data_IF_713134378904
#
_entry.id   IF_713134378904
#
_cell.length_a   1.000
_cell.length_b   1.000
_cell.length_c   1.000
_cell.angle_alpha   90.00
_cell.angle_beta   90.00
_cell.angle_gamma   90.00
#
_symmetry.space_group_name_H-M   'P 1'
#
loop_
_entity.id
_entity.type
_entity.pdbx_description
1 polymer ?
#
# COMPACT_ATOMS: atom_id res chain seq x y z
N UNK A 1 15.61 -13.87 0.34
CA UNK A 1 14.75 -14.55 1.81
C UNK A 1 15.48 -13.33 2.71
N UNK A 2 14.81 -12.77 3.58
CA UNK A 2 15.75 -12.14 4.53
C UNK A 2 16.21 -12.81 5.65
N UNK A 3 17.24 -12.65 6.10
CA UNK A 3 18.43 -13.91 6.97
C UNK A 3 18.08 -12.90 8.20
N UNK A 4 18.72 -13.55 9.01
CA UNK A 4 19.19 -13.21 10.84
C UNK A 4 20.39 -12.03 10.52
N UNK A 5 20.84 -12.08 9.89
CA UNK A 5 22.22 -10.97 9.12
C UNK A 5 21.31 -9.87 9.45
N UNK A 6 20.10 -9.54 7.96
CA UNK A 6 19.85 -8.69 7.16
C UNK A 6 19.17 -8.05 8.69
N UNK A 7 18.31 -8.05 9.69
CA UNK A 7 17.92 -7.72 11.00
C UNK A 7 18.46 -7.90 11.94
N UNK A 8 19.95 -8.40 12.03
CA UNK A 8 20.76 -7.70 12.78
C UNK A 8 21.71 -6.43 12.34
N UNK A 9 21.53 -6.00 10.80
CA UNK A 9 22.37 -5.09 10.38
C UNK A 9 21.58 -3.87 10.43
N UNK A 10 20.22 -4.17 10.00
CA UNK A 10 18.82 -2.76 10.35
C UNK A 10 18.95 -2.26 12.03
N UNK A 11 18.97 -3.27 12.95
CA UNK A 11 19.49 -2.99 14.20
C UNK A 11 20.35 -2.14 14.69
N UNK A 12 21.45 -2.62 14.10
CA UNK A 12 23.06 -1.98 14.44
C UNK A 12 22.51 -0.67 13.58
N UNK A 13 22.02 -0.21 12.04
CA UNK A 13 21.85 1.05 12.13
C UNK A 13 21.40 1.81 12.51
N UNK A 14 19.95 1.69 13.14
CA UNK A 14 19.31 1.95 14.18
C UNK A 14 19.61 2.46 15.48
N UNK A 15 20.67 1.34 15.83
CA UNK A 15 21.15 2.29 17.06
C UNK A 15 22.28 3.01 17.22
N UNK A 16 22.65 3.33 15.68
CA UNK A 16 23.77 4.36 15.35
C UNK A 16 22.72 5.59 15.01
N UNK A 17 21.15 5.82 14.33
CA UNK A 17 20.81 6.25 13.96
C UNK A 17 20.01 7.72 15.07
N UNK A 18 19.96 6.48 16.05
CA UNK A 18 18.79 7.02 17.66
C UNK A 18 20.02 7.51 19.04
N UNK A 19 19.43 8.57 19.17
CA UNK A 19 20.28 9.22 20.22
C UNK A 19 19.18 8.69 22.06
N UNK A 20 18.62 8.13 21.96
CA UNK A 20 17.80 8.44 23.01
C UNK A 20 17.14 6.35 23.09
N UNK A 21 16.40 5.93 24.07
CA UNK A 21 16.25 4.41 24.39
C UNK A 21 15.19 4.49 23.56
N UNK A 22 14.67 3.61 22.61
CA UNK A 22 13.24 3.51 22.13
C UNK A 22 12.86 1.76 22.52
N UNK A 23 11.50 2.71 22.81
CA UNK A 23 10.75 0.96 23.25
C UNK A 23 9.81 0.56 22.19
N UNK A 24 9.90 -0.41 21.40
CA UNK A 24 8.70 -0.67 20.50
C UNK A 24 8.16 -1.95 20.80
N UNK A 25 6.96 -2.00 20.28
CA UNK A 25 5.78 -3.18 20.80
C UNK A 25 5.07 -3.44 19.69
N UNK A 26 5.89 -4.93 19.36
CA UNK A 26 4.88 -5.89 18.41
C UNK A 26 3.33 -5.48 18.14
N UNK A 27 2.38 -5.10 19.32
CA UNK A 27 1.00 -5.62 19.36
C UNK A 27 0.86 -7.00 19.30
N UNK A 28 -0.78 -7.35 19.93
CA UNK A 28 -1.13 -8.47 20.40
C UNK A 28 -2.23 -9.21 19.99
N UNK A 29 -3.04 -10.27 20.07
CA UNK A 29 -4.20 -10.54 19.19
C UNK A 29 -5.31 -9.76 19.32
N UNK A 30 -6.26 -9.41 19.01
CA UNK A 30 -7.17 -8.44 18.25
C UNK A 30 -8.71 -9.50 18.51
N UNK A 31 -9.30 -9.34 20.02
CA UNK A 31 -10.27 -10.34 19.77
C UNK A 31 -11.61 -9.40 18.96
N UNK A 32 -12.40 -10.72 18.46
CA UNK A 32 -13.80 -10.35 17.72
C UNK A 32 -14.82 -9.99 18.63
N UNK A 33 -14.84 -11.19 19.66
CA UNK A 33 -16.23 -10.89 20.67
C UNK A 33 -15.66 -11.59 21.72
N UNK A 34 -14.96 -12.39 22.26
CA UNK A 34 -14.10 -13.04 23.12
C UNK A 34 -12.32 -13.54 23.29
N UNK A 35 -11.94 -13.36 24.34
CA UNK A 35 -10.30 -12.99 23.86
C UNK A 35 -9.80 -14.55 23.17
N UNK A 36 -10.57 -15.46 23.16
CA UNK A 36 -9.56 -16.75 22.62
C UNK A 36 -10.26 -16.87 20.98
N UNK A 37 -11.13 -15.70 20.51
CA UNK A 37 -11.70 -15.65 19.15
C UNK A 37 -11.29 -14.45 18.35
N UNK A 38 -9.83 -14.60 18.35
CA UNK A 38 -8.91 -12.98 17.26
C UNK A 38 -8.77 -13.96 15.82
N UNK A 39 -8.56 -12.73 15.18
CA UNK A 39 -8.03 -12.45 14.24
C UNK A 39 -6.52 -12.98 14.26
N UNK A 40 -6.14 -13.17 12.94
CA UNK A 40 -4.84 -13.87 12.60
C UNK A 40 -3.82 -12.59 13.17
N UNK A 41 -2.61 -12.80 14.12
CA UNK A 41 -1.84 -12.00 14.35
C UNK A 41 -1.36 -10.94 13.24
N UNK A 42 -0.82 -10.11 13.67
CA UNK A 42 0.59 -9.31 12.81
C UNK A 42 0.32 -8.47 13.43
N UNK A 43 2.58 -8.37 13.74
CA UNK A 43 3.21 -7.24 13.93
C UNK A 43 2.78 -6.03 13.49
N UNK A 44 3.03 -5.24 14.34
CA UNK A 44 3.06 -3.78 13.93
C UNK A 44 4.68 -3.52 12.59
N UNK A 45 4.48 -3.21 11.88
CA UNK A 45 5.47 -2.67 10.65
C UNK A 45 6.61 -2.70 11.24
N UNK A 46 6.82 -1.75 11.64
CA UNK A 46 8.53 -1.47 12.52
C UNK A 46 8.56 -2.28 13.29
N UNK A 47 8.29 -3.00 14.18
CA UNK A 47 8.72 -4.47 14.84
C UNK A 47 8.85 -5.28 13.31
N UNK A 48 8.16 -5.68 12.62
CA UNK A 48 8.55 -6.62 11.76
C UNK A 48 9.91 -6.13 10.92
N UNK A 49 9.88 -5.07 10.16
CA UNK A 49 11.21 -4.65 10.07
C UNK A 49 12.51 -5.13 10.97
N UNK A 50 12.18 -4.95 12.39
CA UNK A 50 13.70 -5.48 13.01
C UNK A 50 13.77 -6.59 13.64
N UNK A 51 12.44 -7.55 13.93
CA UNK A 51 12.40 -8.79 14.06
C UNK A 51 11.57 -9.73 13.05
N UNK A 52 12.43 -10.54 12.37
CA UNK A 52 11.68 -11.65 11.73
C UNK A 52 10.63 -12.58 12.87
N UNK A 53 9.15 -12.82 11.99
CA UNK A 53 8.32 -13.97 12.67
C UNK A 53 8.19 -13.48 14.02
N UNK A 54 7.51 -11.91 14.24
CA UNK A 54 7.65 -12.09 15.89
C UNK A 54 6.14 -12.60 16.78
N UNK A 55 6.44 -12.64 18.20
CA UNK A 55 5.43 -13.40 18.86
C UNK A 55 4.53 -12.45 19.07
N UNK A 56 3.47 -12.48 19.53
CA UNK A 56 2.36 -11.46 20.09
C UNK A 56 2.52 -11.05 21.16
N UNK A 57 2.44 -9.68 21.72
CA UNK A 57 2.70 -9.16 23.22
C UNK A 57 4.32 -9.32 23.06
N UNK A 58 5.19 -8.84 22.30
CA UNK A 58 6.31 -9.32 21.97
C UNK A 58 6.77 -7.49 21.98
N UNK A 59 7.89 -7.26 22.97
CA UNK A 59 8.33 -5.90 22.91
C UNK A 59 9.82 -5.83 22.64
N UNK A 60 10.48 -4.73 22.53
CA UNK A 60 11.97 -4.53 22.32
C UNK A 60 12.51 -3.11 22.62
N UNK A 61 13.43 -3.09 23.69
CA UNK A 61 14.15 -2.38 23.69
C UNK A 61 15.77 -2.29 23.30
N UNK A 62 15.51 -0.89 22.80
CA UNK A 62 16.75 -0.24 21.72
C UNK A 62 17.33 0.85 22.64
N UNK A 63 18.91 0.40 23.12
CA UNK A 63 19.34 1.52 24.11
C UNK A 63 21.00 1.59 23.45
N UNK A 64 20.96 3.29 22.53
CA UNK A 64 22.40 3.62 21.98
C UNK A 64 23.29 3.55 22.71
N UNK A 65 23.04 3.79 24.00
CA UNK A 65 24.25 4.15 25.24
C UNK A 65 25.11 2.98 24.97
N UNK A 66 24.82 1.81 25.14
CA UNK A 66 25.45 0.51 25.22
C UNK A 66 25.40 -0.01 24.05
N UNK A 67 24.74 0.34 22.74
CA UNK A 67 24.19 -0.36 21.58
C UNK A 67 23.69 -1.44 21.45
N UNK A 68 23.07 -1.96 22.40
CA UNK A 68 21.79 -3.23 23.15
C UNK A 68 20.66 -3.26 22.84
N UNK A 69 20.32 -4.45 22.22
CA UNK A 69 18.91 -4.87 21.85
C UNK A 69 18.36 -5.69 22.88
N UNK A 70 17.43 -5.80 23.23
CA UNK A 70 17.16 -6.59 24.65
C UNK A 70 15.48 -7.03 23.87
N UNK A 71 15.12 -7.94 23.67
CA UNK A 71 13.48 -8.64 23.13
C UNK A 71 12.87 -8.78 24.44
N UNK A 72 11.76 -8.61 24.63
CA UNK A 72 11.03 -9.34 25.79
C UNK A 72 9.92 -10.07 24.94
N UNK A 73 9.58 -11.62 25.52
CA UNK A 73 8.77 -12.79 25.16
C UNK A 73 7.69 -13.09 26.16
N UNK A 74 6.48 -13.76 26.19
CA UNK A 74 5.73 -14.27 27.02
C UNK A 74 7.04 -15.85 26.79
N UNK A 75 6.36 -15.97 28.16
CA UNK A 75 7.29 -17.37 28.18
C UNK A 75 5.46 -18.56 28.18
N UNK A 76 5.45 -19.35 27.04
CA UNK A 76 4.30 -19.92 26.76
C UNK A 76 4.73 -21.66 27.76
N UNK A 77 3.30 -21.75 28.24
CA UNK A 77 3.36 -22.65 29.49
C UNK A 77 2.93 -24.35 28.33
N UNK A 78 2.94 -25.54 29.21
CA UNK A 78 2.48 -26.76 28.54
C UNK A 78 0.95 -26.51 28.28
N UNK A 79 0.04 -25.86 28.59
CA UNK A 79 -1.39 -25.47 28.66
C UNK A 79 -1.17 -24.55 27.54
N UNK A 80 -0.65 -23.41 27.50
CA UNK A 80 -0.28 -22.89 26.11
C UNK A 80 -0.06 -23.65 24.60
N UNK A 81 0.86 -24.70 24.90
CA UNK A 81 1.26 -25.74 23.92
C UNK A 81 0.01 -26.47 23.29
N UNK A 82 -1.00 -26.63 24.54
CA UNK A 82 -2.56 -27.64 23.98
C UNK A 82 -2.48 -26.83 22.67
N UNK A 83 -2.69 -25.59 22.98
CA UNK A 83 -3.86 -24.83 22.14
C UNK A 83 -3.32 -24.33 20.76
N UNK A 84 -1.98 -24.41 21.08
CA UNK A 84 -1.30 -23.31 20.03
C UNK A 84 0.57 -24.11 19.15
N UNK A 85 0.17 -25.24 19.77
CA UNK A 85 1.53 -26.12 19.66
C UNK A 85 2.56 -25.64 20.34
N UNK A 86 3.76 -26.09 20.48
CA UNK A 86 5.16 -25.81 20.92
C UNK A 86 5.76 -24.77 20.49
N UNK A 87 6.65 -23.63 21.21
CA UNK A 87 6.96 -22.69 20.95
C UNK A 87 8.24 -22.92 21.01
N UNK A 88 8.54 -22.28 20.09
CA UNK A 88 10.46 -21.54 19.20
C UNK A 88 11.21 -21.74 20.72
N UNK A 89 11.96 -22.47 21.10
CA UNK A 89 13.00 -22.09 22.32
C UNK A 89 13.75 -20.47 22.29
N UNK A 90 13.90 -20.14 23.44
CA UNK A 90 14.71 -18.56 23.17
C UNK A 90 15.83 -19.19 22.50
N UNK A 91 16.78 -20.05 22.47
CA UNK A 91 18.05 -20.48 21.41
C UNK A 91 17.27 -20.34 19.99
N UNK A 92 16.58 -21.02 20.04
CA UNK A 92 15.66 -20.68 17.95
C UNK A 92 15.62 -19.27 17.87
N UNK A 93 14.78 -18.21 18.89
CA UNK A 93 14.76 -17.12 18.78
C UNK A 93 15.99 -16.34 18.55
N UNK A 94 16.85 -16.52 19.35
CA UNK A 94 18.50 -16.11 19.21
C UNK A 94 19.04 -16.46 18.21
N UNK A 95 18.71 -17.53 17.18
CA UNK A 95 19.29 -18.27 16.29
C UNK A 95 18.46 -17.17 14.51
N UNK A 96 17.07 -16.96 14.91
CA UNK A 96 16.37 -16.58 13.86
C UNK A 96 16.50 -15.21 13.64
N UNK A 97 16.48 -14.66 14.65
CA UNK A 97 16.51 -13.04 14.98
C UNK A 97 17.64 -12.56 14.91
N UNK A 98 18.89 -13.32 15.64
CA UNK A 98 20.32 -12.73 16.10
C UNK A 98 20.52 -11.59 16.77
N UNK A 99 19.11 -11.71 18.04
CA UNK A 99 19.20 -11.28 19.12
C UNK A 99 19.73 -11.57 20.10
N UNK A 100 20.95 -11.23 21.12
CA UNK A 100 21.58 -11.76 22.12
C UNK A 100 20.84 -11.75 23.26
N UNK A 101 20.00 -10.93 23.75
CA UNK A 101 19.72 -10.47 24.86
C UNK A 101 17.48 -10.76 24.65
N UNK A 102 17.45 -12.03 25.43
CA UNK A 102 15.64 -12.17 25.85
C UNK A 102 15.80 -12.22 27.04
N UNK A 103 14.69 -11.47 27.55
CA UNK A 103 14.04 -11.02 29.11
C UNK A 103 12.48 -11.54 28.32
N UNK A 104 11.41 -11.82 29.93
CA UNK A 104 10.36 -12.13 30.38
C UNK A 104 9.33 -11.12 30.17
N UNK A 105 8.83 -11.31 29.35
CA UNK A 105 7.66 -10.46 29.02
C UNK A 105 7.03 -9.52 30.35
N UNK A 106 6.94 -9.86 31.44
CA UNK A 106 6.52 -9.70 32.58
C UNK A 106 7.83 -8.40 33.15
N UNK A 107 8.34 -8.77 32.67
CA UNK A 107 9.69 -8.10 33.90
C UNK A 107 10.02 -6.72 32.84
N UNK A 108 9.06 -6.24 31.97
CA UNK A 108 9.53 -5.51 30.95
C UNK A 108 9.25 -3.86 31.22
N UNK A 109 8.34 -3.40 32.47
CA UNK A 109 8.51 -2.44 32.67
C UNK A 109 9.64 -2.18 34.14
N UNK A 110 10.05 -3.03 34.71
CA UNK A 110 11.03 -3.24 35.69
C UNK A 110 12.50 -2.85 35.25
N UNK A 111 12.54 -3.81 34.03
CA UNK A 111 13.64 -3.59 33.72
C UNK A 111 14.16 -2.27 32.77
N UNK A 112 12.76 -2.05 32.34
CA UNK A 112 12.91 -0.22 30.94
C UNK A 112 13.31 0.04 32.06
N UNK A 113 13.06 0.28 33.34
CA UNK A 113 12.89 1.56 34.34
C UNK A 113 14.84 1.35 35.08
N UNK A 114 15.16 0.10 35.43
CA UNK A 114 16.16 -0.13 36.08
C UNK A 114 17.24 0.35 34.53
N UNK A 115 17.27 0.02 33.06
CA UNK A 115 18.11 -0.09 32.04
C UNK A 115 18.32 1.42 32.15
N UNK A 116 17.11 2.28 31.77
CA UNK A 116 17.29 3.87 31.71
C UNK A 116 17.37 4.80 32.24
N UNK A 117 16.88 4.39 33.70
CA UNK A 117 17.35 5.03 34.70
C UNK A 117 16.88 6.69 34.82
N UNK A 118 17.29 7.42 34.41
CA UNK A 118 16.79 8.95 34.52
C UNK A 118 16.53 9.47 32.93
N UNK A 119 17.19 8.76 31.69
CA UNK A 119 16.61 8.52 30.61
C UNK A 119 15.24 8.87 30.29
N UNK A 120 14.90 9.84 29.15
CA UNK A 120 14.13 9.71 28.94
C UNK A 120 13.93 8.39 27.39
N UNK A 121 12.55 7.22 27.29
CA UNK A 121 13.19 6.86 26.53
C UNK A 121 11.39 7.34 25.20
N UNK A 122 11.81 6.92 24.13
CA UNK A 122 10.40 6.97 22.89
C UNK A 122 9.77 6.03 22.53
N UNK A 123 8.76 6.14 21.98
CA UNK A 123 8.04 5.13 21.48
C UNK A 123 7.32 5.21 20.63
N UNK A 124 6.71 4.33 19.36
CA UNK A 124 5.63 4.79 18.68
C UNK A 124 4.23 4.18 18.98
N UNK A 125 2.89 5.12 19.20
CA UNK A 125 1.74 4.48 18.97
C UNK A 125 1.91 3.56 17.66
N UNK A 126 0.90 2.45 17.68
CA UNK A 126 0.60 1.51 17.02
C UNK A 126 -0.75 1.29 17.32
N UNK A 127 -1.32 0.19 16.05
CA UNK A 127 -2.55 0.21 15.99
C UNK A 127 -2.95 -0.75 17.38
N UNK A 128 -2.64 -1.70 17.45
CA UNK A 128 -3.15 -1.84 19.15
C UNK A 128 -3.46 -0.76 20.23
N UNK A 129 -3.85 -0.68 20.47
CA UNK A 129 -4.72 0.48 21.43
C UNK A 129 -4.13 -0.02 23.18
N UNK A 130 -3.58 -1.14 23.29
CA UNK A 130 -3.20 -1.30 24.53
C UNK A 130 -1.75 -1.78 24.59
N UNK A 131 -1.13 -2.22 23.58
CA UNK A 131 -0.10 -2.41 23.77
C UNK A 131 0.76 -0.66 23.47
N UNK A 132 -0.21 0.60 22.81
CA UNK A 132 0.24 2.08 22.77
C UNK A 132 0.14 2.29 24.19
N UNK A 133 -1.10 1.97 24.68
CA UNK A 133 -1.02 2.20 26.71
C UNK A 133 -0.32 1.83 27.09
N UNK A 134 0.35 0.43 27.54
CA UNK A 134 1.54 0.12 28.12
C UNK A 134 2.65 0.97 28.18
N UNK A 135 3.49 0.97 26.81
CA UNK A 135 4.31 1.65 25.65
C UNK A 135 4.66 3.41 26.71
N UNK A 136 3.40 4.00 26.50
CA UNK A 136 3.32 4.96 26.97
C UNK A 136 3.00 5.13 28.55
N UNK A 137 2.86 4.04 29.17
CA UNK A 137 3.02 4.28 30.38
C UNK A 137 4.58 3.99 31.37
N UNK A 138 5.01 3.04 30.35
CA UNK A 138 6.27 2.61 30.79
C UNK A 138 7.27 4.13 30.21
N UNK A 139 7.29 4.72 28.97
CA UNK A 139 8.63 5.79 28.33
C UNK A 139 7.95 7.18 28.99
N UNK A 140 6.85 7.38 29.50
CA UNK A 140 6.01 8.36 29.43
C UNK A 140 6.00 9.45 28.34
N UNK A 141 5.76 8.83 27.43
CA UNK A 141 6.16 9.69 25.78
C UNK A 141 4.41 9.82 25.65
N UNK A 142 4.17 10.53 24.95
CA UNK A 142 2.92 11.28 24.68
C UNK A 142 2.10 11.01 22.76
N UNK A 143 2.63 9.45 22.85
CA UNK A 143 2.10 9.26 21.41
C UNK A 143 0.57 8.92 21.62
N UNK A 144 0.21 9.04 20.22
CA UNK A 144 -1.42 8.80 19.64
C UNK A 144 -1.21 7.89 18.06
N UNK A 145 -1.86 6.91 18.17
CA UNK A 145 -2.16 6.38 16.39
C UNK A 145 -3.07 6.66 15.28
N UNK A 146 -4.37 7.31 15.76
CA UNK A 146 -4.96 8.42 14.93
C UNK A 146 -4.61 9.75 14.86
N UNK A 147 -3.21 10.74 15.19
CA UNK A 147 -2.95 11.47 15.23
C UNK A 147 -1.35 11.86 14.96
N UNK A 148 -1.32 11.52 13.31
CA UNK A 148 0.08 11.42 12.53
C UNK A 148 1.35 12.65 12.87
N UNK A 149 0.67 13.94 13.90
CA UNK A 149 1.77 14.41 14.39
C UNK A 149 2.32 14.06 15.66
N UNK A 150 1.88 12.70 16.39
CA UNK A 150 1.53 12.22 18.01
C UNK A 150 1.78 10.71 17.63
N UNK A 151 1.76 10.04 16.15
CA UNK A 151 2.79 9.09 16.14
C UNK A 151 3.93 8.36 17.26
N UNK A 152 4.57 9.37 16.98
CA UNK A 152 6.02 9.00 17.35
C UNK A 152 7.11 10.47 17.71
N UNK A 153 7.76 10.38 18.16
CA UNK A 153 8.77 11.89 18.18
C UNK A 153 8.93 12.03 16.57
N UNK A 154 9.27 13.33 16.10
CA UNK A 154 10.37 13.49 14.67
C UNK A 154 11.39 13.24 14.54
N UNK A 155 12.20 13.18 15.61
CA UNK A 155 13.77 12.19 14.94
C UNK A 155 13.30 10.41 14.93
N UNK A 156 12.91 10.13 16.12
CA UNK A 156 12.35 8.65 15.59
C UNK A 156 11.67 8.30 14.57
N UNK A 157 11.14 8.80 13.90
CA UNK A 157 10.27 9.12 12.82
C UNK A 157 10.96 8.92 11.51
N UNK A 158 12.26 9.60 11.60
CA UNK A 158 13.07 9.75 10.71
C UNK A 158 14.23 9.20 10.66
N UNK A 159 14.68 8.22 11.83
CA UNK A 159 15.47 7.40 11.84
C UNK A 159 15.21 5.73 11.60
N UNK A 160 13.37 5.69 11.39
CA UNK A 160 12.91 4.88 10.97
C UNK A 160 12.50 5.00 9.11
N UNK A 161 12.66 6.07 8.94
CA UNK A 161 12.35 6.27 7.76
C UNK A 161 13.44 6.63 6.62
N UNK A 162 14.52 7.20 7.18
CA UNK A 162 16.01 6.66 6.89
C UNK A 162 16.05 5.20 6.57
N UNK A 163 15.68 4.53 7.42
CA UNK A 163 16.14 3.31 7.07
C UNK A 163 15.27 2.61 6.10
N UNK A 164 13.63 2.94 6.11
CA UNK A 164 12.56 1.96 5.62
C UNK A 164 13.02 2.36 3.85
N UNK A 165 13.00 3.91 3.58
CA UNK A 165 12.89 4.21 2.41
C UNK A 165 13.47 3.84 1.45
N UNK A 166 14.54 3.12 1.73
CA UNK A 166 15.76 2.57 0.84
C UNK A 166 15.90 1.07 1.26
N UNK A 167 15.15 -0.14 -0.09
CA UNK A 167 15.22 -1.21 0.17
C UNK A 167 16.32 -2.01 -0.60
N UNK A 168 16.79 -2.49 0.20
CA UNK A 168 18.12 -3.43 -0.54
C UNK A 168 17.64 -4.50 -1.23
N UNK A 169 18.89 -5.23 -1.57
CA UNK A 169 18.67 -6.29 -2.76
C UNK A 169 17.78 -7.51 -2.21
N UNK A 170 17.80 -7.69 -0.36
CA UNK A 170 16.79 -8.64 -0.16
C UNK A 170 15.52 -8.43 -0.24
N UNK A 171 15.54 -7.12 0.56
CA UNK A 171 13.94 -6.64 0.65
C UNK A 171 13.30 -6.60 -0.65
N UNK A 172 14.23 -5.96 -1.75
CA UNK A 172 13.35 -6.10 -3.11
C UNK A 172 12.82 -7.51 -3.75
N UNK A 173 13.93 -8.48 -3.16
CA UNK A 173 13.74 -10.16 -3.51
C UNK A 173 12.34 -10.41 -2.58
N UNK A 174 11.64 -9.97 -1.54
CA UNK A 174 10.79 -10.08 -0.84
C UNK A 174 9.86 -9.67 -2.33
N UNK A 175 9.70 -8.30 -2.37
CA UNK A 175 8.76 -7.47 -3.17
C UNK A 175 8.33 -8.10 -4.42
N UNK A 176 9.70 -8.62 -5.23
CA UNK A 176 9.38 -9.88 -5.98
C UNK A 176 8.88 -10.86 -6.44
N UNK A 177 8.74 -11.26 -4.70
CA UNK A 177 8.12 -12.54 -4.44
C UNK A 177 6.81 -12.35 -4.31
N UNK A 178 6.57 -11.44 -3.46
CA UNK A 178 5.03 -10.48 -3.61
C UNK A 178 4.15 -10.30 -4.63
N UNK A 179 5.26 -9.09 -5.80
CA UNK A 179 4.33 -9.68 -7.05
C UNK A 179 4.27 -10.95 -7.99
N UNK A 180 4.94 -11.59 -8.35
CA UNK A 180 5.23 -12.74 -8.60
C UNK A 180 3.59 -13.47 -8.04
N UNK A 181 3.14 -13.73 -6.66
CA UNK A 181 2.22 -14.12 -6.52
C UNK A 181 0.78 -13.59 -6.71
N UNK A 182 0.88 -12.30 -6.81
CA UNK A 182 -0.17 -11.07 -6.61
C UNK A 182 -0.31 -11.41 -8.95
N UNK A 183 0.73 -11.75 -9.37
CA UNK A 183 0.33 -11.92 -11.08
C UNK A 183 -0.11 -13.03 -11.27
N UNK A 184 -0.08 -14.08 -10.34
CA UNK A 184 -0.87 -15.76 -10.70
C UNK A 184 -2.06 -15.55 -10.40
N UNK A 185 -2.58 -14.50 -8.92
CA UNK A 185 -3.82 -13.95 -8.73
C UNK A 185 -4.42 -13.42 -9.68
N UNK A 186 -4.05 -12.70 -10.09
CA UNK A 186 -5.19 -11.41 -11.30
C UNK A 186 -5.04 -12.03 -12.37
N UNK A 187 -3.83 -13.05 -13.06
CA UNK A 187 -4.51 -13.85 -14.07
C UNK A 187 -5.40 -15.03 -13.80
N UNK A 188 -5.34 -16.12 -12.53
CA UNK A 188 -6.69 -16.38 -12.75
C UNK A 188 -8.08 -15.79 -12.68
N UNK A 189 -7.90 -14.39 -12.02
CA UNK A 189 -8.98 -13.60 -12.06
C UNK A 189 -9.50 -13.88 -13.81
N UNK A 190 -8.87 -13.13 -14.01
CA UNK A 190 -8.57 -12.90 -15.96
C UNK A 190 -9.39 -14.22 -16.37
N UNK A 191 -8.35 -14.83 -16.13
CA UNK A 191 -9.00 -16.35 -16.98
C UNK A 191 -10.53 -17.01 -16.66
N UNK A 192 -11.12 -16.43 -15.11
CA UNK A 192 -12.41 -17.02 -14.81
C UNK A 192 -13.36 -15.93 -14.98
N UNK A 193 -12.99 -14.85 -15.46
CA UNK A 193 -14.06 -13.54 -15.95
C UNK A 193 -15.08 -14.15 -16.90
N UNK A 194 -16.14 -14.04 -16.72
CA UNK A 194 -17.31 -14.09 -18.04
C UNK A 194 -18.58 -13.61 -17.06
N UNK A 195 -19.38 -13.41 -18.51
CA UNK A 195 -20.84 -12.98 -17.95
C UNK A 195 -21.74 -14.00 -16.94
N UNK A 196 -22.41 -13.30 -16.45
CA UNK A 196 -23.15 -14.42 -14.84
C UNK A 196 -22.32 -14.66 -13.97
N UNK A 197 -20.94 -14.40 -13.94
CA UNK A 197 -20.70 -14.74 -12.70
C UNK A 197 -20.41 -13.52 -11.44
N UNK A 198 -20.87 -13.39 -10.16
CA UNK A 198 -20.63 -12.80 -9.08
C UNK A 198 -19.08 -12.42 -8.88
N UNK A 199 -18.86 -11.13 -8.89
CA UNK A 199 -17.42 -10.17 -8.19
C UNK A 199 -17.09 -11.05 -7.12
N UNK A 200 -17.63 -11.62 -6.18
CA UNK A 200 -17.17 -12.68 -4.93
C UNK A 200 -16.80 -13.66 -5.31
N UNK A 201 -16.88 -14.21 -6.79
CA UNK A 201 -16.58 -15.80 -7.12
C UNK A 201 -14.64 -15.25 -7.58
N UNK A 202 -14.53 -14.16 -8.12
CA UNK A 202 -13.62 -13.27 -8.30
C UNK A 202 -12.60 -13.87 -7.47
N UNK A 203 -12.95 -12.83 -6.16
CA UNK A 203 -12.56 -12.59 -5.17
C UNK A 203 -11.61 -13.98 -4.20
N UNK A 204 -12.78 -15.06 -4.79
CA UNK A 204 -12.33 -15.71 -4.04
C UNK A 204 -11.29 -16.54 -4.77
N UNK A 205 -10.92 -16.63 -6.32
CA UNK A 205 -10.01 -17.21 -6.63
C UNK A 205 -8.36 -16.16 -6.80
N UNK A 206 -8.89 -15.02 -6.61
CA UNK A 206 -7.64 -14.03 -5.83
C UNK A 206 -7.03 -14.25 -4.50
N UNK A 207 -7.61 -13.90 -3.59
CA UNK A 207 -7.58 -14.21 -2.09
C UNK A 207 -7.18 -16.00 -1.60
N UNK A 208 -7.56 -17.10 -2.66
CA UNK A 208 -7.40 -18.28 -2.68
C UNK A 208 -5.60 -18.45 -2.86
N UNK A 209 -5.63 -17.33 -4.20
CA UNK A 209 -3.81 -18.05 -4.56
C UNK A 209 -3.16 -17.55 -3.61
N UNK A 210 -3.48 -16.27 -2.84
CA UNK A 210 -2.68 -15.57 -2.23
C UNK A 210 -2.71 -16.65 -0.98
N UNK A 211 -3.17 -17.08 -0.15
CA UNK A 211 -3.46 -18.01 0.69
C UNK A 211 -2.53 -19.23 0.19
N UNK A 212 -2.68 -19.81 -0.95
CA UNK A 212 -2.56 -21.11 -1.65
C UNK A 212 -0.46 -20.67 -1.16
N UNK A 213 0.06 -18.91 -1.80
CA UNK A 213 1.15 -18.72 -2.16
C UNK A 213 2.04 -18.48 -0.28
N UNK A 214 1.01 -18.80 0.79
CA UNK A 214 1.50 -18.58 2.06
C UNK A 214 1.59 -17.31 2.64
N UNK A 215 0.65 -16.51 1.26
CA UNK A 215 0.44 -15.13 2.11
C UNK A 215 -1.12 -15.00 1.95
N UNK A 216 -1.24 -13.62 3.00
CA UNK A 216 -2.87 -12.82 2.94
C UNK A 216 -2.64 -11.52 1.93
N UNK A 217 -3.90 -11.16 1.71
CA UNK A 217 -3.87 -9.81 0.84
C UNK A 217 -3.29 -8.94 1.95
N UNK A 218 -2.75 -8.03 0.90
CA UNK A 218 -2.35 -6.66 2.09
C UNK A 218 -3.21 -5.52 2.00
N UNK A 219 -4.30 -5.54 1.11
CA UNK A 219 -5.17 -4.65 1.84
C UNK A 219 -6.00 -5.71 1.53
N UNK A 220 -7.74 -4.92 1.98
CA UNK A 220 -9.04 -5.57 1.30
C UNK A 220 -9.19 -5.46 -0.04
N UNK A 221 -9.48 -6.34 -0.54
CA UNK A 221 -9.64 -6.94 -2.24
C UNK A 221 -10.25 -5.98 -2.80
N UNK A 222 -10.57 -5.40 -3.73
CA UNK A 222 -11.12 -4.60 -4.56
C UNK A 222 -11.40 -4.88 -5.83
N UNK A 223 -12.67 -5.61 -6.13
CA UNK A 223 -12.92 -5.94 -7.41
C UNK A 223 -14.24 -5.61 -7.46
N UNK A 224 -14.63 -4.88 -8.69
CA UNK A 224 -15.97 -4.22 -8.84
C UNK A 224 -16.08 -4.28 -10.51
N UNK A 225 -17.39 -4.23 -10.87
CA UNK A 225 -17.63 -3.59 -11.98
C UNK A 225 -18.20 -2.12 -11.74
N UNK A 226 -17.94 -1.36 -10.65
CA UNK A 226 -18.40 -0.43 -10.48
C UNK A 226 -17.08 0.41 -10.34
N UNK A 227 -16.20 0.52 -11.34
CA UNK A 227 -14.59 1.00 -11.19
C UNK A 227 -14.91 2.50 -10.88
N UNK A 228 -15.40 2.79 -10.69
CA UNK A 228 -15.80 4.73 -10.58
C UNK A 228 -15.75 4.76 -9.10
N UNK A 229 -16.19 3.64 -8.04
CA UNK A 229 -15.95 3.63 -7.18
C UNK A 229 -14.65 3.27 -5.90
N UNK A 230 -13.86 4.13 -5.97
CA UNK A 230 -12.48 3.74 -5.63
C UNK A 230 -12.00 2.85 -4.78
N UNK A 231 -12.83 2.57 -3.66
CA UNK A 231 -12.66 1.21 -2.53
C UNK A 231 -13.76 1.03 -2.54
N UNK A 232 -14.52 -0.27 -3.62
CA UNK A 232 -15.39 -0.51 -3.27
C UNK A 232 -15.52 -2.08 -2.83
N UNK A 233 -15.34 -2.20 -1.00
CA UNK A 233 -15.09 -3.59 -0.87
C UNK A 233 -16.80 -4.66 -0.84
N UNK A 234 -17.29 -4.20 -1.39
CA UNK A 234 -18.89 -4.81 -1.93
C UNK A 234 -18.48 -5.99 -2.94
N UNK A 235 -18.88 -7.01 -3.16
CA UNK A 235 -18.42 -7.66 -4.03
C UNK A 235 -19.68 -8.63 -4.49
N UNK A 236 -20.63 -8.00 -4.43
CA UNK A 236 -22.18 -8.28 -4.72
C UNK A 236 -22.74 -8.26 -6.37
N UNK A 237 -22.24 -7.44 -6.97
CA UNK A 237 -22.41 -7.54 -8.21
C UNK A 237 -22.48 -8.80 -9.41
N UNK A 238 -23.82 -9.00 -10.41
CA UNK A 238 -23.59 -10.12 -11.20
C UNK A 238 -22.29 -9.44 -12.29
N UNK A 239 -21.80 -10.11 -12.95
CA UNK A 239 -21.04 -9.49 -13.80
C UNK A 239 -21.41 -9.24 -15.29
N UNK A 240 -22.05 -8.56 -15.87
CA UNK A 240 -22.66 -8.58 -17.53
C UNK A 240 -22.08 -8.31 -19.22
N UNK A 241 -22.00 -8.40 -19.37
CA UNK A 241 -21.64 -8.35 -20.85
C UNK A 241 -22.02 -6.74 -20.70
N UNK A 242 -20.52 -5.65 -21.22
CA UNK A 242 -20.44 -4.85 -21.46
C UNK A 242 -19.73 -4.12 -20.57
N UNK A 243 -20.04 -5.08 -18.95
CA UNK A 243 -19.25 -4.26 -18.51
C UNK A 243 -17.41 -4.59 -17.92
N UNK A 244 -17.04 -3.32 -17.20
CA UNK A 244 -15.24 -3.47 -17.18
C UNK A 244 -15.21 -4.42 -15.75
N UNK A 245 -14.38 -4.97 -15.35
CA UNK A 245 -13.95 -5.58 -14.22
C UNK A 245 -12.91 -4.68 -13.58
N UNK A 246 -12.68 -4.26 -12.51
CA UNK A 246 -11.27 -3.26 -12.03
C UNK A 246 -11.53 -4.22 -11.10
N UNK A 247 -9.86 -4.98 -11.24
CA UNK A 247 -9.07 -5.82 -9.52
C UNK A 247 -8.05 -4.91 -9.30
N UNK A 248 -7.65 -4.55 -7.87
CA UNK A 248 -6.76 -3.81 -6.98
C UNK A 248 -6.66 -4.45 -6.26
N UNK A 249 -5.72 -5.50 -5.84
CA UNK A 249 -5.02 -6.40 -5.28
C UNK A 249 -3.81 -6.70 -4.80
N UNK A 250 -2.89 -7.56 -4.07
CA UNK A 250 -1.71 -7.43 -3.85
C UNK A 250 -1.41 -8.72 -2.81
N UNK A 251 -0.94 -9.29 -2.96
CA UNK A 251 0.09 -10.07 -1.99
C UNK A 251 1.29 -9.23 -0.57
N UNK A 252 0.50 -9.98 0.73
CA UNK A 252 1.37 -9.95 1.87
C UNK A 252 2.22 -10.44 1.97
N UNK A 253 3.07 -11.26 2.02
CA UNK A 253 4.51 -11.87 2.44
C UNK A 253 4.29 -12.46 4.22
N UNK A 254 4.46 -13.20 4.62
CA UNK A 254 4.87 -13.38 6.38
C UNK A 254 5.81 -12.25 6.52
N UNK A 255 6.75 -11.82 5.81
CA UNK A 255 7.46 -10.83 6.04
C UNK A 255 7.69 -9.31 6.19
N UNK A 256 6.07 -9.38 5.55
CA UNK A 256 5.46 -7.80 5.76
C UNK A 256 5.46 -7.15 4.30
N UNK A 257 6.36 -7.58 3.68
CA UNK A 257 6.64 -7.44 2.46
C UNK A 257 5.71 -7.16 1.40
N UNK A 258 4.85 -6.31 0.77
CA UNK A 258 3.95 -6.03 -0.15
C UNK A 258 3.62 -6.11 -1.40
N UNK A 259 3.18 -6.58 -2.50
CA UNK A 259 2.80 -5.89 -3.59
C UNK A 259 1.43 -5.41 -3.82
N UNK A 260 1.20 -4.19 -4.79
CA UNK A 260 -0.10 -3.36 -5.17
C UNK A 260 -0.02 -3.03 -7.19
N UNK A 261 -1.05 -3.65 -7.00
CA UNK A 261 -1.24 -4.20 -8.27
C UNK A 261 -3.21 -4.04 -8.66
N UNK A 262 -3.11 -2.95 -9.36
CA UNK A 262 -4.65 -2.72 -10.32
C UNK A 262 -4.75 -3.26 -12.02
N UNK A 263 -5.71 -3.91 -12.27
CA UNK A 263 -6.04 -3.74 -13.57
C UNK A 263 -7.23 -4.24 -13.77
N UNK A 264 -7.78 -3.46 -15.01
CA UNK A 264 -8.87 -3.47 -15.37
C UNK A 264 -9.17 -4.20 -16.92
N UNK A 265 -10.45 -5.05 -17.07
CA UNK A 265 -10.69 -5.62 -18.45
C UNK A 265 -11.96 -5.74 -18.91
N UNK A 266 -12.57 -5.98 -19.45
CA UNK A 266 -14.25 -6.67 -20.22
C UNK A 266 -14.32 -7.82 -19.59
N UNK A 267 -15.55 -7.67 -19.34
CA UNK A 267 -16.18 -8.93 -18.84
C UNK A 267 -16.55 -10.18 -19.93
N UNK A 268 -16.66 -9.11 -21.23
CA UNK A 268 -17.01 -9.97 -22.39
C UNK A 268 -15.91 -10.95 -23.19
N UNK A 269 -14.97 -10.49 -22.58
CA UNK A 269 -13.22 -10.73 -23.32
C UNK A 269 -12.88 -9.95 -24.23
N UNK A 270 -13.80 -8.76 -24.89
CA UNK A 270 -13.01 -8.13 -25.63
C UNK A 270 -13.92 -7.03 -25.74
N UNK A 271 -12.59 -5.83 -25.53
CA UNK A 271 -12.96 -4.46 -25.24
C UNK A 271 -13.77 -3.61 -26.34
N UNK A 272 -14.98 -2.72 -25.67
CA UNK A 272 -15.46 -2.03 -26.93
C UNK A 272 -14.99 -0.95 -27.27
N UNK A 273 -15.27 -0.54 -28.50
CA UNK A 273 -14.26 1.04 -28.96
C UNK A 273 -14.08 2.24 -27.77
N UNK A 274 -15.66 2.39 -26.93
CA UNK A 274 -15.01 3.66 -26.06
C UNK A 274 -14.09 2.77 -24.99
N UNK A 275 -14.28 1.09 -24.64
CA UNK A 275 -13.22 1.16 -23.77
C UNK A 275 -12.04 1.05 -23.80
N UNK A 276 -11.91 0.83 -25.07
CA UNK A 276 -10.55 0.45 -25.61
C UNK A 276 -9.49 1.94 -25.45
N UNK A 277 -10.57 3.08 -25.84
CA UNK A 277 -10.14 4.46 -26.09
C UNK A 277 -9.38 4.97 -25.06
N UNK A 278 -10.47 4.58 -23.51
CA UNK A 278 -10.40 5.07 -22.62
C UNK A 278 -8.92 4.14 -21.84
N UNK A 279 -8.86 3.19 -22.15
CA UNK A 279 -8.06 2.41 -21.55
C UNK A 279 -6.65 3.03 -22.26
N UNK A 280 -6.33 2.96 -23.82
CA UNK A 280 -5.19 3.60 -24.13
C UNK A 280 -4.37 4.57 -23.69
N UNK A 281 -5.79 5.99 -23.03
CA UNK A 281 -4.92 6.48 -22.20
C UNK A 281 -4.71 6.33 -20.92
N UNK A 282 -4.98 5.49 -20.23
CA UNK A 282 -4.89 4.83 -18.99
C UNK A 282 -3.38 4.22 -19.07
N UNK A 283 -3.06 3.71 -20.03
CA UNK A 283 -2.02 2.83 -20.29
C UNK A 283 -1.16 3.61 -20.87
N UNK A 284 -1.62 4.36 -21.40
CA UNK A 284 -0.23 5.62 -22.14
C UNK A 284 0.42 6.21 -21.10
N UNK A 285 -1.01 6.96 -20.12
CA UNK A 285 -0.39 7.65 -18.57
C UNK A 285 0.47 6.94 -17.73
N UNK A 286 0.01 5.67 -17.70
CA UNK A 286 0.72 4.79 -16.79
C UNK A 286 2.09 4.42 -17.06
N UNK A 287 2.87 4.13 -18.23
CA UNK A 287 3.93 3.95 -19.21
C UNK A 287 5.32 5.37 -19.12
N UNK A 288 4.32 6.40 -19.48
CA UNK A 288 5.12 7.79 -19.33
C UNK A 288 5.51 7.99 -17.90
N UNK A 289 4.65 7.46 -16.93
CA UNK A 289 4.98 7.74 -15.46
C UNK A 289 5.96 6.93 -14.87
N UNK A 290 5.94 5.48 -15.25
CA UNK A 290 6.72 4.53 -15.08
C UNK A 290 8.46 5.11 -15.97
N UNK A 291 8.46 5.66 -16.36
CA UNK A 291 9.49 5.72 -17.01
C UNK A 291 10.23 7.23 -16.43
N UNK A 292 9.25 7.96 -15.69
CA UNK A 292 9.70 8.87 -14.86
C UNK A 292 10.43 8.28 -13.65
N UNK A 293 10.18 7.09 -13.20
CA UNK A 293 10.56 7.10 -11.99
C UNK A 293 11.85 7.06 -11.81
N UNK A 294 12.74 7.63 -11.57
CA UNK A 294 14.29 8.20 -11.87
C UNK A 294 15.11 9.06 -10.92
N UNK A 295 16.00 8.75 -10.68
CA UNK A 295 17.09 9.86 -9.35
C UNK A 295 16.73 10.95 -9.80
N UNK A 296 16.29 11.64 -8.36
CA UNK A 296 15.74 13.53 -8.26
C UNK A 296 14.53 14.12 -9.10
N UNK A 297 14.06 12.63 -9.49
CA UNK A 297 12.78 13.01 -10.48
C UNK A 297 11.67 13.05 -8.74
N UNK A 298 11.05 14.39 -9.23
CA UNK A 298 10.27 14.96 -8.06
C UNK A 298 8.64 14.26 -8.12
N UNK A 299 8.01 13.58 -7.64
CA UNK A 299 6.91 12.31 -7.24
C UNK A 299 5.49 13.03 -7.78
N UNK A 300 5.10 14.66 -7.63
CA UNK A 300 4.74 15.25 -7.99
C UNK A 300 4.64 15.98 -9.35
N UNK A 301 5.55 15.44 -9.88
CA UNK A 301 5.75 15.94 -11.66
C UNK A 301 5.49 14.83 -12.36
N UNK A 302 5.76 13.19 -11.92
CA UNK A 302 5.12 11.92 -12.31
C UNK A 302 3.61 12.11 -12.28
N UNK A 303 3.15 13.12 -11.17
CA UNK A 303 1.71 12.70 -11.19
C UNK A 303 1.35 13.88 -12.28
N UNK A 304 1.71 15.03 -12.48
CA UNK A 304 1.35 16.16 -13.69
C UNK A 304 1.52 15.28 -14.82
N UNK A 305 2.97 14.36 -15.24
CA UNK A 305 2.86 13.74 -16.01
C UNK A 305 1.59 12.97 -17.17
N UNK A 306 1.25 12.66 -15.73
CA UNK A 306 -0.14 11.50 -15.36
C UNK A 306 -1.27 11.89 -16.20
N UNK A 307 -1.55 13.44 -15.76
CA UNK A 307 -2.87 14.65 -15.83
C UNK A 307 -2.57 14.77 -17.13
N UNK A 308 -1.27 15.24 -17.46
CA UNK A 308 -0.99 15.42 -18.82
C UNK A 308 -1.24 14.78 -20.12
N UNK A 309 -1.02 13.49 -19.90
CA UNK A 309 -1.30 12.51 -21.08
C UNK A 309 -2.81 12.44 -20.97
N UNK A 310 -3.49 11.84 -19.90
CA UNK A 310 -5.32 11.91 -19.57
C UNK A 310 -5.63 13.52 -20.28
N UNK A 311 -5.41 14.52 -20.01
CA UNK A 311 -5.96 15.71 -20.41
C UNK A 311 -5.51 15.54 -22.19
N UNK A 312 -4.40 15.16 -22.77
CA UNK A 312 -4.52 15.48 -23.80
C UNK A 312 -5.69 14.57 -24.77
N UNK A 313 -5.53 12.93 -24.22
CA UNK A 313 -6.15 12.01 -24.39
C UNK A 313 -7.51 12.24 -24.55
N UNK A 314 -8.21 12.74 -23.48
CA UNK A 314 -10.01 13.47 -23.23
C UNK A 314 -9.53 14.25 -23.96
N UNK A 315 -8.88 15.40 -24.54
CA UNK A 315 -9.24 16.44 -25.17
C UNK A 315 -9.10 15.68 -27.14
N UNK A 316 -8.42 14.65 -27.58
CA UNK A 316 -8.27 14.11 -28.72
C UNK A 316 -9.49 13.36 -28.91
N UNK A 317 -10.42 12.47 -27.89
CA UNK A 317 -11.81 12.20 -27.77
C UNK A 317 -12.82 13.02 -27.77
N UNK A 318 -12.58 14.57 -27.92
CA UNK A 318 -13.30 15.44 -27.89
C UNK A 318 -14.21 15.89 -26.50
N UNK A 319 -14.05 15.12 -25.32
CA UNK A 319 -14.61 15.31 -24.05
C UNK A 319 -13.51 16.57 -23.30
N UNK A 320 -12.67 16.90 -23.72
CA UNK A 320 -11.59 18.22 -22.71
C UNK A 320 -11.74 18.96 -23.92
N UNK A 321 -11.55 20.55 -23.28
CA UNK A 321 -11.16 21.28 -24.45
C UNK A 321 -10.24 22.41 -23.89
N UNK A 322 -9.67 23.17 -24.43
CA UNK A 322 -8.27 23.84 -24.12
C UNK A 322 -6.80 23.53 -24.04
N UNK A 323 -5.91 24.12 -23.79
CA UNK A 323 -4.70 23.78 -23.82
C UNK A 323 -4.80 22.64 -22.14
N UNK A 324 -3.82 21.52 -22.66
CA UNK A 324 -3.74 20.48 -22.22
C UNK A 324 -3.00 20.96 -20.47
N UNK A 325 -1.86 22.19 -20.71
CA UNK A 325 -1.37 22.86 -19.20
C UNK A 325 -2.57 23.71 -18.51
N UNK A 326 -3.54 23.88 -19.24
CA UNK A 326 -4.48 24.49 -18.50
C UNK A 326 -5.34 23.63 -17.94
N UNK A 327 -6.00 22.98 -18.33
CA UNK A 327 -6.91 21.52 -18.01
C UNK A 327 -6.30 20.61 -16.86
N UNK A 328 -4.58 20.84 -16.57
CA UNK A 328 -3.54 20.69 -15.60
C UNK A 328 -4.41 21.16 -14.49
N UNK A 329 -3.56 22.64 -14.91
CA UNK A 329 -3.50 23.38 -14.01
C UNK A 329 -5.09 24.45 -13.25
N UNK A 330 -5.72 24.05 -13.86
CA UNK A 330 -7.56 23.99 -13.47
C UNK A 330 -7.76 23.36 -12.43
N UNK A 331 -7.47 22.18 -12.26
CA UNK A 331 -7.98 20.49 -11.85
C UNK A 331 -8.82 20.27 -13.14
N UNK A 332 -8.87 20.99 -13.96
CA UNK A 332 -10.46 19.82 -14.24
C UNK A 332 -9.95 18.56 -15.36
N UNK A 333 -8.69 18.38 -15.68
CA UNK A 333 -8.30 17.00 -15.28
C UNK A 333 -8.90 15.64 -14.04
N UNK A 334 -8.88 16.82 -12.91
CA UNK A 334 -9.59 15.66 -11.73
C UNK A 334 -10.46 15.62 -11.63
N UNK A 335 -11.42 15.96 -12.40
CA UNK A 335 -12.73 15.24 -12.49
C UNK A 335 -12.81 13.82 -12.79
N UNK A 336 -11.66 13.47 -13.41
CA UNK A 336 -11.74 12.14 -14.50
C UNK A 336 -10.66 11.52 -13.82
N UNK A 337 -9.80 11.74 -13.06
CA UNK A 337 -8.44 11.87 -12.53
C UNK A 337 -8.42 11.65 -10.65
N UNK A 338 -9.29 11.91 -9.98
CA UNK A 338 -9.12 12.59 -8.32
C UNK A 338 -8.59 12.59 -7.66
N UNK A 339 -7.68 11.11 -7.66
CA UNK A 339 -6.06 10.92 -6.44
C UNK A 339 -4.81 11.21 -7.00
N UNK A 340 -4.05 10.56 -5.93
CA UNK A 340 -2.66 10.80 -6.56
C UNK A 340 -2.07 9.74 -7.75
N UNK A 341 -1.17 9.99 -8.11
CA UNK A 341 -0.66 8.74 -8.86
C UNK A 341 -0.53 7.39 -8.11
N UNK A 342 0.18 7.28 -6.91
CA UNK A 342 0.72 6.58 -6.14
C UNK A 342 1.27 7.22 -4.86
N UNK A 343 1.86 5.95 -4.10
CA UNK A 343 2.44 6.50 -3.25
C UNK A 343 3.70 5.43 -2.71
N UNK A 344 4.40 5.32 -1.39
CA UNK A 344 5.71 4.00 -1.13
C UNK A 344 4.96 3.01 -1.10
N UNK A 345 5.52 2.31 -1.34
CA UNK A 345 5.46 0.82 -0.99
C UNK A 345 6.67 -0.29 -0.81
N UNK A 346 6.38 -1.09 0.51
CA UNK A 346 7.40 -1.62 0.79
C UNK A 346 6.83 -2.75 2.10
N UNK A 347 7.48 -2.62 3.53
CA UNK A 347 6.59 -3.44 4.29
C UNK A 347 5.30 -3.25 4.87
N UNK A 348 4.76 -2.35 3.98
CA UNK A 348 3.65 -2.00 4.43
C UNK A 348 3.21 -2.01 2.83
N UNK A 349 1.69 -1.80 2.34
CA UNK A 349 0.94 -1.13 1.04
C UNK A 349 1.05 0.08 1.06
N UNK A 350 0.85 0.92 1.84
CA UNK A 350 0.71 2.49 2.50
C UNK A 350 2.59 2.51 3.01
N UNK A 351 3.43 2.14 2.40
CA UNK A 351 4.71 2.09 3.43
C UNK A 351 4.47 3.50 3.79
N UNK A 352 5.18 3.44 5.79
CA UNK A 352 4.88 4.26 6.21
C UNK A 352 3.88 5.75 6.59
N UNK A 353 2.96 5.48 5.36
CA UNK A 353 1.88 6.52 5.38
C UNK A 353 1.29 6.82 6.51
N UNK A 354 1.47 6.15 8.35
CA UNK A 354 1.15 6.40 9.13
C UNK A 354 2.07 7.77 10.05
N UNK A 355 3.41 7.51 9.46
CA UNK A 355 4.24 9.02 9.95
C UNK A 355 3.57 10.48 9.18
N UNK A 356 2.49 10.00 8.17
CA UNK A 356 2.13 11.34 7.59
C UNK A 356 2.81 12.31 6.83
N UNK A 357 2.85 13.59 6.91
CA UNK A 357 3.37 14.57 5.86
C UNK A 357 4.71 14.49 6.28
N UNK A 358 5.56 14.66 7.50
CA UNK A 358 6.98 14.67 7.49
C UNK A 358 7.56 13.50 6.88
N UNK A 359 7.43 12.63 6.37
CA UNK A 359 7.96 11.56 5.41
C UNK A 359 7.71 11.91 3.82
N UNK A 360 5.84 12.15 3.88
CA UNK A 360 5.71 12.22 2.44
C UNK A 360 5.65 13.49 1.43
N UNK A 361 6.31 14.58 2.66
CA UNK A 361 6.44 16.02 2.08
C UNK A 361 7.65 16.35 2.63
N UNK A 362 8.71 16.24 2.17
CA UNK A 362 9.92 16.42 2.45
C UNK A 362 10.39 18.01 1.75
N UNK A 363 11.26 18.65 2.31
CA UNK A 363 12.25 19.86 2.16
C UNK A 363 11.25 20.89 1.82
N UNK A 364 10.63 21.25 2.66
CA UNK A 364 9.73 21.99 2.93
C UNK A 364 8.23 22.47 2.35
N UNK A 365 7.99 20.97 1.35
CA UNK A 365 7.30 21.28 0.68
C UNK A 365 5.34 20.63 1.56
N UNK A 366 4.45 21.06 0.91
CA UNK A 366 3.50 20.57 1.76
C UNK A 366 2.05 20.12 0.05
N UNK A 367 1.15 20.15 1.31
CA UNK A 367 -0.14 19.59 0.86
C UNK A 367 -1.00 20.67 -0.14
N UNK A 368 -1.33 20.75 -1.35
CA UNK A 368 -2.07 21.45 -2.00
C UNK A 368 -3.24 21.25 -1.94
N UNK A 369 -3.58 22.03 -2.20
CA UNK A 369 -5.12 22.64 -1.66
C UNK A 369 -5.83 22.33 -2.82
N UNK A 370 -5.24 22.23 -4.34
CA UNK A 370 -6.11 22.44 -5.22
C UNK A 370 -6.34 20.90 -5.39
N UNK A 371 -7.76 21.02 -5.84
CA UNK A 371 -8.56 19.99 -6.49
C UNK A 371 -8.32 18.71 -6.98
N UNK A 372 -8.13 17.61 -7.15
CA UNK A 372 -7.26 16.62 -7.08
C UNK A 372 -5.65 16.59 -6.67
N UNK A 373 -4.83 17.57 -6.67
CA UNK A 373 -3.62 17.46 -5.80
C UNK A 373 -3.56 17.46 -4.48
N UNK A 374 -4.53 17.66 -3.80
CA UNK A 374 -4.80 17.74 -2.37
C UNK A 374 -4.82 15.73 -2.16
N UNK A 375 -5.41 15.32 -3.23
CA UNK A 375 -4.90 13.96 -2.23
C UNK A 375 -3.89 13.54 -2.92
N UNK A 376 -2.96 13.95 -3.39
CA UNK A 376 -1.87 13.52 -3.69
C UNK A 376 -0.73 12.57 -2.09
N UNK A 377 -0.56 11.76 -2.48
CA UNK A 377 0.19 11.15 -1.29
C UNK A 377 1.09 11.44 -0.58
N UNK A 378 2.41 11.84 -1.80
CA UNK A 378 3.59 11.87 -1.78
C UNK A 378 4.33 13.16 -2.52
N UNK A 379 5.12 14.26 -1.95
CA UNK A 379 6.04 14.84 -3.10
C UNK A 379 7.13 15.06 -2.63
N UNK A 380 8.01 13.86 -2.68
CA UNK A 380 9.50 13.93 -2.48
C UNK A 380 10.46 13.53 -4.01
N UNK A 381 11.76 14.28 -3.85
CA UNK A 381 12.77 13.90 -4.67
C UNK A 381 13.04 11.79 -4.59
N UNK A 382 12.48 11.71 -5.46
CA UNK A 382 12.40 9.54 -5.85
C UNK A 382 14.10 9.41 -5.91
N UNK A 383 14.68 8.67 -4.77
CA UNK A 383 16.24 8.53 -4.70
C UNK A 383 16.32 6.58 -5.15
N UNK A 384 17.57 6.01 -5.59
CA UNK A 384 17.64 4.88 -5.38
C UNK A 384 17.48 4.05 -4.72
N UNK A 385 16.93 2.89 -5.16
CA UNK A 385 15.93 1.89 -3.41
C UNK A 385 14.53 2.28 -3.22
N UNK A 386 13.82 3.54 -3.71
CA UNK A 386 12.35 4.07 -3.07
C UNK A 386 11.98 3.07 -4.19
N UNK A 387 10.78 2.39 -3.39
CA UNK A 387 10.04 1.70 -3.94
C UNK A 387 8.77 2.40 -4.28
N UNK A 388 7.82 2.80 -5.21
CA UNK A 388 6.24 3.49 -4.86
C UNK A 388 5.43 2.75 -6.05
N UNK A 389 3.96 3.15 -5.81
CA UNK A 389 3.21 2.65 -7.03
C UNK A 389 2.66 3.42 -8.05
N UNK A 390 2.42 3.23 -9.24
CA UNK A 390 2.08 4.31 -10.31
C UNK A 390 0.44 3.38 -10.29
N UNK A 391 -0.23 4.62 -10.50
CA UNK A 391 -1.80 3.78 -10.12
C UNK A 391 -2.73 5.29 -11.18
N UNK A 392 -2.02 5.62 -12.72
CA UNK A 392 -3.55 6.44 -13.01
C UNK A 392 -4.63 5.67 -13.22
N UNK A 393 -5.54 6.82 -13.76
CA UNK A 393 -6.80 6.08 -14.08
C UNK A 393 -7.79 7.29 -14.70
N UNK A 394 -8.88 6.74 -15.31
CA UNK A 394 -9.97 7.26 -15.50
C UNK A 394 -11.13 6.87 -15.30
N UNK A 395 -11.89 7.72 -13.97
CA UNK A 395 -12.95 7.25 -13.62
C UNK A 395 -14.39 8.62 -13.73
N UNK A 396 -15.43 7.63 -14.02
CA UNK A 396 -16.86 8.51 -14.80
C UNK A 396 -17.50 8.71 -13.11
N UNK A 397 -17.21 9.45 -12.01
CA UNK A 397 -17.76 9.22 -11.19
C UNK A 397 -19.39 10.06 -11.36
N UNK A 398 -20.29 9.52 -11.31
CA UNK A 398 -21.87 10.71 -11.45
C UNK A 398 -21.91 11.37 -9.99
N UNK A 399 -21.22 11.24 -9.08
CA UNK A 399 -21.57 12.57 -7.68
C UNK A 399 -20.39 13.63 -8.21
N UNK A 400 -19.64 13.04 -8.79
CA UNK A 400 -18.77 14.44 -9.65
C UNK A 400 -19.12 14.92 -10.98
N UNK A 401 -19.57 14.10 -11.86
CA UNK A 401 -19.96 14.60 -12.49
C UNK A 401 -21.58 15.56 -12.71
N UNK A 402 -22.09 15.04 -11.98
CA UNK A 402 -23.72 15.63 -11.31
C UNK A 402 -23.56 16.79 -10.97
N UNK A 403 -22.35 17.17 -9.98
CA UNK A 403 -22.15 18.34 -9.72
C UNK A 403 -22.36 19.54 -9.79
N UNK A 404 -23.19 20.40 -9.45
CA UNK A 404 -23.90 21.85 -10.16
C UNK A 404 -23.00 22.65 -10.19
N UNK A 405 -21.76 22.60 -9.06
CA UNK A 405 -20.71 23.82 -8.69
C UNK A 405 -19.57 23.24 -9.80
N UNK A 406 -19.16 21.92 -9.39
CA UNK A 406 -18.15 21.48 -10.57
C UNK A 406 -18.36 21.49 -12.14
N UNK A 407 -19.88 21.16 -12.80
CA UNK A 407 -20.39 21.77 -13.71
C UNK A 407 -19.74 23.27 -14.42
N UNK A 408 -20.29 24.20 -13.10
CA UNK A 408 -20.51 25.34 -13.80
C UNK A 408 -18.46 26.27 -13.73
N UNK A 409 -18.22 25.16 -12.84
CA UNK A 409 -16.51 25.57 -12.65
C UNK A 409 -15.78 25.43 -13.75
N UNK A 410 -16.14 23.97 -14.15
CA UNK A 410 -15.61 23.58 -15.87
C UNK A 410 -16.34 23.42 -17.00
N UNK A 411 -17.46 24.44 -17.14
CA UNK A 411 -18.40 24.04 -17.55
C UNK A 411 -17.16 24.58 -19.71
N UNK A 412 -16.37 25.44 -19.73
CA UNK A 412 -15.38 25.58 -20.71
C UNK A 412 -14.56 24.18 -21.51
N UNK A 413 -14.45 23.57 -20.32
CA UNK A 413 -12.86 22.86 -20.68
C UNK A 413 -14.01 21.11 -20.54
N UNK A 414 -14.59 21.14 -20.24
CA UNK A 414 -15.20 19.29 -20.53
C UNK A 414 -16.47 19.55 -20.85
N UNK A 415 -16.84 18.45 -21.96
CA UNK A 415 -18.21 18.43 -22.45
C UNK A 415 -19.07 17.83 -21.93
N UNK A 416 -19.43 18.28 -20.88
CA UNK A 416 -20.62 17.47 -20.06
C UNK A 416 -21.67 16.66 -20.76
N UNK A 417 -22.20 17.53 -22.17
CA UNK A 417 -22.98 16.81 -22.80
C UNK A 417 -22.55 15.32 -23.34
N UNK A 418 -21.50 14.91 -23.99
CA UNK A 418 -20.62 13.81 -24.50
C UNK A 418 -20.50 13.11 -23.06
N UNK A 419 -19.75 13.60 -21.65
CA UNK A 419 -19.71 13.09 -21.01
C UNK A 419 -20.78 12.19 -20.46
N UNK A 420 -21.94 13.03 -19.98
CA UNK A 420 -23.45 12.17 -19.49
C UNK A 420 -23.52 11.07 -20.23
N UNK A 421 -22.82 10.91 -21.88
CA UNK A 421 -23.60 9.46 -22.07
C UNK A 421 -22.26 8.18 -21.47
N UNK A 422 -21.35 8.67 -20.82
CA UNK A 422 -20.82 7.35 -20.18
C UNK A 422 -21.43 6.66 -19.10
N UNK A 423 -22.62 7.84 -17.97
CA UNK A 423 -23.30 7.41 -16.94
C UNK A 423 -24.22 6.70 -17.62
N UNK A 424 -24.87 6.93 -18.76
CA UNK A 424 -25.85 6.11 -19.22
C UNK A 424 -25.59 4.99 -19.87
N UNK A 425 -24.14 4.42 -19.89
CA UNK A 425 -23.74 3.25 -20.85
C UNK A 425 -24.05 2.04 -20.05
N UNK A 426 -24.41 0.73 -21.17
CA UNK A 426 -24.67 -0.50 -20.70
C UNK A 426 -25.70 -0.75 -19.54
N UNK A 427 -26.76 -0.05 -20.47
CA UNK A 427 -28.27 -0.30 -19.71
C UNK A 427 -28.67 0.53 -18.53
N UNK A 428 -27.84 2.09 -18.54
CA UNK A 428 -28.14 2.19 -17.53
C UNK A 428 -26.83 2.23 -16.36
N UNK A 429 -25.54 1.69 -16.26
CA UNK A 429 -25.09 1.34 -15.21
C UNK A 429 -23.77 2.05 -15.50
N UNK A 430 -23.76 2.56 -16.42
CA UNK A 430 -22.08 3.54 -16.54
C UNK A 430 -21.33 2.71 -17.26
N UNK A 431 -20.21 3.66 -17.69
CA UNK A 431 -18.94 3.45 -17.81
C UNK A 431 -17.82 2.54 -17.17
N UNK A 432 -18.22 2.81 -15.44
CA UNK A 432 -17.39 2.76 -14.23
C UNK A 432 -16.05 3.38 -14.53
N UNK A 433 -14.94 2.86 -14.23
CA UNK A 433 -13.92 3.05 -14.10
C UNK A 433 -12.49 2.31 -14.88
N UNK A 434 -11.19 2.57 -14.99
CA UNK A 434 -10.11 2.53 -15.78
C UNK A 434 -8.96 2.70 -14.62
N UNK A 435 -7.85 1.99 -13.78
CA UNK A 435 -6.85 2.00 -13.24
C UNK A 435 -5.78 0.83 -14.06
N UNK A 436 -4.72 1.05 -14.28
CA UNK A 436 -3.58 0.47 -14.57
C UNK A 436 -2.40 1.14 -13.61
N UNK A 437 -2.17 -0.27 -12.37
CA UNK A 437 -1.42 0.05 -11.34
C UNK A 437 0.26 -0.58 -11.78
N UNK A 438 1.24 -0.42 -11.63
CA UNK A 438 2.05 -1.29 -11.19
C UNK A 438 3.56 -0.57 -10.16
N UNK A 439 3.72 -1.85 -9.38
CA UNK A 439 5.06 -1.23 -8.58
C UNK A 439 6.61 -1.24 -9.17
N UNK A 440 6.96 -0.13 -8.90
CA UNK A 440 7.95 0.48 -9.53
C UNK A 440 9.26 1.05 -8.60
N UNK A 441 10.34 0.17 -8.56
CA UNK A 441 11.30 1.12 -8.02
C UNK A 441 12.27 1.57 -9.12
N UNK A 442 12.62 3.00 -8.20
CA UNK A 442 13.58 3.86 -8.62
C UNK A 442 14.99 3.05 -8.28
N UNK A 443 15.86 2.90 -9.37
CA UNK A 443 17.13 2.48 -9.90
C UNK A 443 18.14 3.51 -10.17
N UNK A 444 19.60 3.12 -10.61
CA UNK A 444 20.54 4.14 -10.93
C UNK A 444 20.48 4.36 -11.81
N UNK A 445 20.08 3.62 -12.78
CA UNK A 445 19.79 3.18 -14.37
C UNK A 445 18.16 3.24 -14.67
N UNK A 446 17.50 2.22 -15.50
CA UNK A 446 15.99 2.61 -16.15
C UNK A 446 15.11 2.27 -14.51
N UNK A 447 13.80 2.54 -14.30
CA UNK A 447 13.23 2.15 -13.10
C UNK A 447 13.10 0.72 -13.55
N UNK A 448 12.58 -0.04 -12.04
CA UNK A 448 12.51 -1.64 -12.39
C UNK A 448 10.87 -1.66 -12.25
N UNK A 449 10.26 -2.10 -13.14
CA UNK A 449 9.19 -3.04 -12.54
C UNK A 449 8.86 -4.19 -12.35
N UNK A 450 8.57 -4.38 -10.59
CA UNK A 450 8.12 -5.38 -9.88
C UNK A 450 7.24 -6.87 -10.41
N UNK A 451 5.94 -5.82 -10.78
CA UNK A 451 5.03 -6.66 -11.22
C UNK A 451 4.65 -6.44 -13.29
N UNK A 452 5.68 -6.14 -13.71
CA UNK A 452 5.78 -6.18 -15.27
C UNK A 452 5.30 -7.78 -15.79
N UNK A 453 5.15 -8.87 -15.10
CA UNK A 453 4.94 -9.65 -15.39
C UNK A 453 3.11 -9.81 -15.29
N UNK A 454 2.68 -9.02 -14.70
CA UNK A 454 1.06 -9.14 -14.89
C UNK A 454 0.23 -8.36 -16.38
N UNK A 455 -0.10 -9.28 -17.00
CA UNK A 455 -0.31 -7.87 -18.29
C UNK A 455 -1.32 -6.98 -18.11
N UNK A 456 -1.07 -5.98 -19.41
CA UNK A 456 -1.49 -4.69 -19.22
C UNK A 456 -2.00 -4.17 -20.32
N UNK A 457 -0.98 -5.12 -21.43
CA UNK A 457 -1.61 -4.95 -22.86
C UNK A 457 -2.83 -5.09 -23.36
N UNK A 458 -3.74 -4.81 -24.07
CA UNK A 458 -4.84 -5.22 -24.34
C UNK A 458 -5.32 -6.59 -24.86
N UNK A 459 -4.20 -6.32 -25.89
CA UNK A 459 -4.26 -7.85 -26.77
C UNK A 459 -3.72 -9.65 -25.99
N UNK A 460 -2.70 -8.94 -24.82
CA UNK A 460 -2.49 -9.84 -23.63
C UNK A 460 -3.51 -10.03 -22.78
N UNK A 461 -4.34 -9.25 -22.20
CA UNK A 461 -5.89 -9.62 -21.48
C UNK A 461 -6.84 -9.99 -22.18
N UNK A 462 -7.14 -9.67 -23.27
CA UNK A 462 -8.43 -10.22 -24.49
C UNK A 462 -8.21 -11.71 -24.56
N UNK A 463 -6.29 -12.09 -24.36
CA UNK A 463 -6.01 -13.48 -24.51
C UNK A 463 -6.27 -14.55 -23.46
N UNK A 464 -6.24 -13.69 -22.16
CA UNK A 464 -6.50 -14.28 -20.83
C UNK A 464 -7.66 -14.67 -20.84
N UNK A 465 -8.70 -13.69 -20.87
CA UNK A 465 -10.36 -13.55 -20.30
C UNK A 465 -11.08 -14.56 -20.43
N UNK A 466 -11.63 -15.27 -19.55
CA UNK A 466 -12.16 -16.63 -19.99
C UNK A 466 -11.79 -17.73 -20.31
N UNK A 467 -10.45 -17.69 -19.90
CA UNK A 467 -9.83 -19.08 -20.57
C UNK A 467 -9.49 -20.32 -19.72
N UNK A 468 -9.87 -20.01 -19.00
CA UNK A 468 -10.36 -21.25 -18.01
C UNK A 468 -12.13 -22.14 -18.15
N UNK A 469 -11.71 -22.86 -19.19
CA UNK A 469 -12.33 -23.88 -19.24
C UNK A 469 -12.63 -25.57 -18.71
#
# INVERSE_FOLDING_TARGET
>A
MLTAANFKNRRKQFLAAIDSPVLLMAGGWIPRNYPANAGPFRADSTFLFFFPEPEANAAALFDPKDKSVTLFLDERTNADALWHGPSPSFADIKRLTGVTAIEKRSDLASFVKKKIGSRKARTLAIADPRATAEARKITGDKVEFFDTKKIGSPELIDAIAALRNYKNKEELGEMRRAASITRDAHKRAMANTRPGVFEQELVGHVEGTFIHGGCVPAYGTILSVRGEVLHNHAHNNLMKKGDLVLLDAGAELASGYCADVTRTWPVSGKFSPAQRDIYDIVLAAEKTSVDMVRPGQRYRDVHLASARVIADGMQQLGLMSGSVDELVDTGATAMFFPHGVGHLLGIDVHDMEGFGDRIAYTDGRTRSKQFGLQFLRLDIDLQPGMAVTIEPGIYFVPGLIQDKEMRQRFRGQIDFGRIDKFLTMNSGRGFGGIRIEDDVVCTKAAPEVLSAEVPKERLALEALIGSAR
#
